data_IF_449506665778
#
_entry.id   IF_449506665778
#
_cell.length_a   1.000
_cell.length_b   1.000
_cell.length_c   1.000
_cell.angle_alpha   90.00
_cell.angle_beta   90.00
_cell.angle_gamma   90.00
#
_symmetry.space_group_name_H-M   'P 1'
#
loop_
_entity.id
_entity.type
_entity.pdbx_description
1 polymer ?
#
# COMPACT_ATOMS: atom_id res chain seq x y z
N UNK A 1 20.48 5.57 7.38
CA UNK A 1 19.16 5.64 6.42
C UNK A 1 18.04 5.14 6.74
N UNK A 2 17.08 6.01 6.63
CA UNK A 2 15.38 5.61 7.39
C UNK A 2 15.17 3.97 6.80
N UNK A 3 14.53 3.73 7.98
CA UNK A 3 14.48 2.49 8.27
C UNK A 3 13.05 2.31 6.99
N UNK A 4 13.07 1.57 5.71
CA UNK A 4 11.39 0.96 5.23
C UNK A 4 11.07 0.92 6.09
N UNK A 5 9.64 1.22 6.38
CA UNK A 5 8.32 0.98 6.65
C UNK A 5 8.14 -0.01 6.11
N UNK A 6 8.17 -1.74 6.72
CA UNK A 6 7.34 -2.55 6.06
C UNK A 6 6.27 -2.22 5.91
N UNK A 7 5.36 -2.32 4.71
CA UNK A 7 4.28 -2.26 4.09
C UNK A 7 3.69 -3.15 4.79
N UNK A 8 2.69 -3.23 5.84
CA UNK A 8 2.30 -4.07 6.32
C UNK A 8 1.00 -4.60 5.91
N UNK A 9 0.99 -5.35 4.17
CA UNK A 9 -0.27 -5.44 3.56
C UNK A 9 -0.63 -7.47 4.69
N UNK A 10 -2.33 -7.41 4.39
CA UNK A 10 -2.41 -8.48 4.46
C UNK A 10 -1.86 -10.11 4.52
N UNK A 11 -2.31 -10.16 5.47
CA UNK A 11 -2.12 -11.67 5.44
C UNK A 11 -1.02 -13.00 5.65
N UNK A 12 -0.35 -12.07 4.13
CA UNK A 12 1.77 -13.05 3.89
C UNK A 12 2.22 -12.27 4.52
N UNK A 13 1.95 -11.53 5.58
CA UNK A 13 3.28 -11.21 6.20
C UNK A 13 3.86 -11.71 7.70
N UNK A 14 3.13 -12.85 7.98
CA UNK A 14 2.97 -13.69 9.67
C UNK A 14 4.28 -14.21 9.17
N UNK A 15 5.63 -14.15 9.90
CA UNK A 15 6.68 -14.94 10.10
C UNK A 15 6.39 -16.41 10.93
N UNK A 16 6.55 -17.21 9.90
CA UNK A 16 5.94 -18.72 9.75
C UNK A 16 7.29 -19.68 9.96
N UNK A 17 8.61 -19.05 9.06
CA UNK A 17 9.61 -20.14 8.28
C UNK A 17 10.97 -19.76 8.97
N UNK A 18 11.21 -20.78 9.68
CA UNK A 18 13.24 -20.53 10.16
C UNK A 18 13.72 -20.62 8.71
N UNK A 19 15.09 -20.14 9.10
CA UNK A 19 16.01 -20.00 7.72
C UNK A 19 16.33 -21.54 6.46
N UNK A 20 16.19 -22.62 7.42
CA UNK A 20 16.34 -23.59 6.59
C UNK A 20 15.23 -23.99 5.79
N UNK A 21 14.15 -24.17 6.86
CA UNK A 21 12.80 -24.35 5.51
C UNK A 21 12.43 -22.96 4.61
N UNK A 22 12.58 -21.85 4.77
CA UNK A 22 12.83 -20.71 3.79
C UNK A 22 13.61 -21.06 2.97
N UNK A 23 14.80 -21.18 3.19
CA UNK A 23 15.65 -21.94 1.71
C UNK A 23 15.64 -22.83 0.92
N UNK A 24 14.90 -23.88 1.69
CA UNK A 24 13.96 -24.94 0.91
C UNK A 24 13.08 -24.54 0.22
N UNK A 25 12.04 -23.86 0.58
CA UNK A 25 10.57 -23.52 -0.10
C UNK A 25 11.30 -22.43 -1.20
N UNK A 26 12.20 -21.58 -1.22
CA UNK A 26 12.39 -20.84 -2.23
C UNK A 26 13.88 -21.50 -3.15
N UNK A 27 13.96 -22.62 -2.67
CA UNK A 27 14.99 -23.32 -3.67
C UNK A 27 16.46 -22.56 -3.50
N UNK A 28 16.99 -22.10 -2.43
CA UNK A 28 18.28 -21.75 -2.47
C UNK A 28 18.54 -22.08 -1.24
N UNK A 29 20.09 -21.93 -1.22
CA UNK A 29 21.36 -22.35 -0.20
C UNK A 29 21.27 -21.20 1.42
N UNK A 30 20.95 -21.42 2.70
CA UNK A 30 20.77 -20.52 3.52
C UNK A 30 21.61 -19.60 3.37
N UNK A 31 23.22 -20.01 3.25
CA UNK A 31 23.92 -18.50 3.17
C UNK A 31 23.55 -17.92 2.30
N UNK A 32 22.76 -18.06 0.96
CA UNK A 32 22.40 -17.26 -0.07
C UNK A 32 21.41 -16.18 0.57
N UNK A 33 20.53 -16.90 1.34
CA UNK A 33 19.62 -15.55 2.34
C UNK A 33 20.53 -14.78 2.84
N UNK A 34 21.40 -15.28 3.66
CA UNK A 34 21.99 -14.07 4.45
C UNK A 34 22.75 -13.12 3.72
N UNK A 35 23.16 -13.90 2.18
CA UNK A 35 23.07 -12.66 1.72
C UNK A 35 22.83 -11.82 1.35
N UNK A 36 21.79 -12.09 0.94
CA UNK A 36 20.27 -11.11 0.84
C UNK A 36 19.50 -10.63 1.39
N UNK A 37 20.05 -10.81 2.75
CA UNK A 37 19.54 -10.14 4.16
C UNK A 37 20.77 -8.78 3.97
N UNK A 38 22.00 -9.55 4.22
CA UNK A 38 22.73 -7.82 4.06
C UNK A 38 22.93 -6.89 2.59
N UNK A 39 22.48 -7.35 1.77
CA UNK A 39 21.75 -6.50 0.73
C UNK A 39 20.71 -6.11 0.54
N UNK A 40 19.80 -6.09 1.66
CA UNK A 40 18.63 -5.56 1.74
C UNK A 40 17.94 -5.81 0.68
N UNK A 41 17.72 -7.14 0.36
CA UNK A 41 16.87 -7.86 -0.46
C UNK A 41 15.23 -8.18 -0.12
N UNK A 42 15.86 -8.97 1.45
CA UNK A 42 14.88 -9.41 2.29
C UNK A 42 15.10 -8.75 3.31
N UNK A 43 13.82 -8.99 4.62
CA UNK A 43 14.25 -8.74 5.70
C UNK A 43 13.15 -9.45 6.82
N UNK A 44 13.71 -10.64 6.92
CA UNK A 44 13.08 -11.38 7.96
C UNK A 44 12.80 -10.85 9.50
N UNK A 45 11.33 -11.50 10.06
CA UNK A 45 11.38 -11.02 11.04
C UNK A 45 12.51 -11.59 12.36
N UNK A 46 12.88 -11.07 13.19
CA UNK A 46 13.51 -11.54 14.58
C UNK A 46 12.64 -12.37 15.60
N UNK A 47 12.57 -13.69 15.99
CA UNK A 47 11.98 -13.87 17.35
C UNK A 47 12.59 -13.20 18.36
N UNK A 48 12.12 -13.53 19.97
CA UNK A 48 12.39 -13.35 20.82
C UNK A 48 13.88 -13.71 21.09
N UNK A 49 14.66 -15.00 20.62
CA UNK A 49 15.62 -15.94 20.93
C UNK A 49 16.40 -15.79 20.00
N UNK A 50 16.15 -14.65 19.11
CA UNK A 50 17.13 -13.63 17.71
C UNK A 50 17.14 -14.47 16.58
N UNK A 51 16.01 -15.15 16.77
CA UNK A 51 16.42 -16.11 15.91
C UNK A 51 15.52 -15.81 13.97
N UNK A 52 15.90 -15.61 12.76
CA UNK A 52 15.19 -15.32 11.77
C UNK A 52 13.97 -16.29 11.33
N UNK A 53 12.78 -15.00 11.57
CA UNK A 53 11.91 -15.95 10.66
C UNK A 53 11.03 -15.42 9.48
N UNK A 54 10.77 -16.08 8.68
CA UNK A 54 10.51 -15.67 7.22
C UNK A 54 9.30 -15.75 6.96
N UNK A 55 8.38 -14.81 6.13
CA UNK A 55 7.24 -14.70 5.66
C UNK A 55 6.52 -15.37 4.29
N UNK A 56 5.81 -15.48 4.26
CA UNK A 56 5.32 -16.82 2.93
C UNK A 56 5.36 -15.39 2.31
N UNK A 57 5.66 -13.98 2.50
CA UNK A 57 6.10 -12.82 1.59
C UNK A 57 8.03 -12.22 0.80
N UNK A 58 8.13 -12.79 2.31
CA UNK A 58 9.58 -13.15 1.73
C UNK A 58 9.81 -14.11 0.91
N UNK A 59 9.03 -15.40 1.19
CA UNK A 59 9.79 -16.59 0.27
C UNK A 59 8.78 -16.26 -1.03
N UNK A 60 7.86 -15.47 -1.60
CA UNK A 60 7.59 -15.24 -2.73
C UNK A 60 8.85 -14.09 -3.55
N UNK A 61 8.99 -13.08 -2.45
CA UNK A 61 10.55 -12.19 -2.77
C UNK A 61 11.77 -13.36 -3.35
N UNK A 62 11.95 -14.07 -2.41
CA UNK A 62 13.07 -14.87 -2.77
C UNK A 62 13.05 -15.62 -4.16
N UNK A 63 11.97 -15.76 -4.58
CA UNK A 63 11.29 -16.85 -5.96
C UNK A 63 11.50 -15.83 -6.81
N UNK A 64 11.07 -14.68 -6.71
CA UNK A 64 11.30 -13.20 -7.52
C UNK A 64 12.62 -13.05 -7.61
N UNK A 65 13.73 -13.09 -6.78
CA UNK A 65 14.76 -12.94 -7.10
C UNK A 65 15.63 -14.11 -7.44
N UNK A 66 15.21 -15.33 -7.36
CA UNK A 66 15.93 -16.80 -8.18
C UNK A 66 15.40 -16.30 -9.74
N UNK A 67 14.31 -16.15 -10.03
CA UNK A 67 13.66 -15.72 -11.27
C UNK A 67 14.68 -14.69 -12.11
N UNK A 68 15.08 -13.82 -11.60
CA UNK A 68 15.26 -12.62 -12.17
C UNK A 68 17.03 -13.14 -12.55
N UNK A 69 17.70 -13.98 -11.49
CA UNK A 69 19.16 -14.19 -11.46
C UNK A 69 19.19 -15.37 -12.28
N UNK A 70 18.75 -16.16 -12.07
CA UNK A 70 18.83 -17.38 -12.83
C UNK A 70 17.80 -18.14 -14.20
N UNK A 71 16.86 -17.21 -14.92
CA UNK A 71 16.00 -17.51 -15.26
C UNK A 71 16.68 -16.37 -16.69
N UNK A 72 16.66 -15.48 -16.15
CA UNK A 72 16.54 -13.99 -16.50
C UNK A 72 18.10 -13.49 -17.03
N UNK A 73 19.09 -13.73 -16.11
CA UNK A 73 20.25 -13.56 -16.38
C UNK A 73 20.73 -11.89 -15.69
N UNK A 74 20.17 -11.41 -14.86
CA UNK A 74 20.41 -9.94 -14.48
C UNK A 74 21.23 -10.21 -13.14
N UNK A 75 22.24 -9.50 -13.04
CA UNK A 75 23.04 -9.37 -12.05
C UNK A 75 22.62 -9.17 -10.70
N UNK A 76 23.46 -9.25 -9.40
CA UNK A 76 22.46 -9.03 -8.29
C UNK A 76 22.13 -7.51 -7.84
N UNK A 77 23.38 -6.71 -8.73
CA UNK A 77 22.78 -5.08 -8.62
C UNK A 77 21.75 -4.44 -9.07
N UNK A 78 21.62 -5.29 -10.49
CA UNK A 78 20.46 -4.94 -10.97
C UNK A 78 18.83 -5.55 -10.45
N UNK A 79 19.43 -6.62 -9.79
CA UNK A 79 18.01 -7.31 -8.80
C UNK A 79 18.00 -6.58 -7.91
N UNK A 80 18.94 -6.02 -6.88
CA UNK A 80 18.87 -4.89 -5.94
C UNK A 80 17.88 -3.78 -6.54
N UNK A 81 18.31 -2.99 -7.69
CA UNK A 81 17.75 -2.23 -8.62
C UNK A 81 16.15 -2.22 -8.78
N UNK A 82 15.72 -3.33 -9.01
CA UNK A 82 14.57 -4.11 -9.71
C UNK A 82 13.82 -3.92 -8.80
N UNK A 83 14.33 -4.27 -7.71
CA UNK A 83 14.08 -5.05 -6.15
C UNK A 83 12.89 -3.35 -5.46
N UNK A 84 14.03 -2.40 -5.08
CA UNK A 84 14.05 -1.13 -4.89
C UNK A 84 13.00 -0.23 -6.08
N UNK A 85 12.79 -0.23 -7.30
CA UNK A 85 12.09 0.24 -7.87
C UNK A 85 10.44 -0.66 -7.67
N UNK A 86 10.20 -1.61 -7.41
CA UNK A 86 9.30 -2.76 -7.30
C UNK A 86 8.49 -1.84 -6.12
N UNK A 87 9.35 -1.86 -4.65
CA UNK A 87 9.01 -1.24 -3.59
C UNK A 87 8.27 0.11 -3.54
N UNK A 88 8.80 1.01 -4.09
CA UNK A 88 8.68 2.43 -4.79
C UNK A 88 7.37 2.64 -5.33
N UNK A 89 7.27 1.41 -6.01
CA UNK A 89 6.17 1.50 -7.25
C UNK A 89 4.98 0.99 -6.14
N UNK A 90 4.85 0.10 -5.70
CA UNK A 90 3.55 -0.66 -4.41
C UNK A 90 3.99 0.71 -3.58
N UNK A 91 4.71 1.35 -2.89
CA UNK A 91 4.31 2.24 -2.33
C UNK A 91 3.45 3.78 -2.68
N UNK A 92 4.24 3.77 -3.87
CA UNK A 92 2.84 4.92 -5.16
C UNK A 92 1.62 4.23 -5.37
N UNK A 93 1.68 3.27 -5.68
CA UNK A 93 0.06 2.84 -5.92
C UNK A 93 -0.66 2.59 -4.78
N UNK A 94 -0.18 2.27 -3.25
CA UNK A 94 -1.08 2.19 -2.23
C UNK A 94 -1.52 3.88 -2.08
N UNK A 95 -0.59 4.76 -2.10
CA UNK A 95 -0.58 6.56 -2.01
C UNK A 95 -2.05 6.74 -2.87
N UNK A 96 -1.63 6.31 -4.00
CA UNK A 96 -3.03 6.60 -5.21
C UNK A 96 -3.73 6.30 -4.84
N UNK A 97 -3.91 5.24 -4.24
CA UNK A 97 -5.19 4.44 -4.10
C UNK A 97 -6.59 5.00 -2.82
N UNK A 98 -5.14 5.38 -1.79
CA UNK A 98 -5.93 6.40 -0.72
C UNK A 98 -6.28 7.77 -1.14
N UNK A 99 -5.53 8.02 -2.03
CA UNK A 99 -6.05 9.82 -2.53
C UNK A 99 -7.34 9.44 -3.13
N UNK A 100 -7.41 8.23 -3.80
CA UNK A 100 -8.58 8.10 -5.20
C UNK A 100 -9.78 8.03 -4.10
N UNK A 101 -9.62 7.49 -2.86
CA UNK A 101 -10.69 6.63 -1.73
C UNK A 101 -10.90 8.31 -1.49
N UNK A 102 -10.21 8.95 -1.07
CA UNK A 102 -10.35 10.44 -0.10
C UNK A 102 -11.18 11.27 -1.60
N UNK A 103 -10.52 11.36 -2.83
CA UNK A 103 -11.52 12.36 -3.70
C UNK A 103 -13.05 11.66 -3.68
N UNK A 104 -13.20 10.74 -3.65
CA UNK A 104 -14.40 10.20 -4.42
C UNK A 104 -15.46 10.51 -2.73
N UNK A 105 -15.06 10.77 -1.44
CA UNK A 105 -15.27 10.93 -0.30
C UNK A 105 -15.77 12.50 -0.55
N UNK A 106 -14.70 12.97 -0.70
CA UNK A 106 -15.00 14.62 -0.85
C UNK A 106 -16.30 14.97 -1.81
N UNK A 107 -15.85 14.03 -3.24
CA UNK A 107 -17.13 14.25 -4.14
C UNK A 107 -18.17 14.10 -3.62
N UNK A 108 -19.30 13.22 -3.12
CA UNK A 108 -19.93 12.93 -1.96
C UNK A 108 -20.26 13.98 -1.10
N UNK A 109 -19.20 14.55 -0.54
CA UNK A 109 -19.61 15.51 0.44
C UNK A 109 -20.42 16.68 -0.34
N UNK A 110 -19.29 17.15 -1.16
CA UNK A 110 -19.41 18.56 -2.21
C UNK A 110 -21.28 18.08 -2.60
N UNK A 111 -21.09 16.72 -3.45
CA UNK A 111 -22.61 16.50 -4.10
C UNK A 111 -23.82 16.31 -3.10
N UNK A 112 -23.64 16.31 -1.44
CA UNK A 112 -24.52 16.28 -0.26
C UNK A 112 -25.20 17.77 -0.58
N UNK A 113 -23.87 18.52 -0.50
CA UNK A 113 -23.73 20.27 0.38
C UNK A 113 -24.54 20.88 -1.11
N UNK A 114 -24.35 20.13 -2.32
CA UNK A 114 -25.66 20.88 -3.18
C UNK A 114 -26.61 20.58 -3.18
N UNK A 115 -27.01 19.27 -2.90
CA UNK A 115 -28.63 18.86 -2.87
C UNK A 115 -29.25 19.56 -1.49
N UNK A 116 -28.72 19.76 -0.48
CA UNK A 116 -29.10 20.34 0.94
C UNK A 116 -28.85 21.88 0.35
N UNK A 117 -28.27 22.32 -0.48
CA UNK A 117 -28.37 23.89 -0.67
C UNK A 117 -29.32 24.21 -1.92
N UNK A 118 -29.80 23.62 -2.41
CA UNK A 118 -30.71 22.98 -3.19
C UNK A 118 -32.02 23.31 -2.90
N UNK A 119 -31.95 22.20 -1.83
CA UNK A 119 -33.34 21.59 -1.22
C UNK A 119 -33.70 22.85 -0.16
N UNK A 120 -32.79 23.62 0.86
CA UNK A 120 -32.81 24.86 1.40
C UNK A 120 -33.64 26.08 0.75
N UNK A 121 -32.62 26.12 -0.26
CA UNK A 121 -33.67 26.97 -1.22
C UNK A 121 -34.49 27.03 -1.79
N UNK A 122 -35.29 25.92 -2.44
CA UNK A 122 -36.59 25.57 -2.41
C UNK A 122 -37.43 25.56 -1.08
N UNK A 123 -37.18 25.38 -0.48
CA UNK A 123 -38.25 25.52 1.05
C UNK A 123 -38.00 26.81 1.90
N UNK A 124 -37.02 27.98 1.53
CA UNK A 124 -36.76 29.42 1.62
C UNK A 124 -37.95 30.05 0.46
N UNK A 125 -37.99 29.71 -0.99
CA UNK A 125 -38.59 30.42 -1.59
C UNK A 125 -40.17 29.79 -1.63
N UNK A 126 -40.97 28.71 -0.87
CA UNK A 126 -42.02 28.04 -1.03
C UNK A 126 -42.44 28.97 0.22
N UNK A 127 -41.48 29.42 1.68
CA UNK A 127 -41.65 29.55 2.74
C UNK A 127 -41.94 31.57 2.97
N UNK A 128 -41.47 31.87 1.85
CA UNK A 128 -41.82 33.44 1.20
C UNK A 128 -43.40 33.75 1.01
N UNK A 129 -44.25 34.46 1.49
CA UNK A 129 -45.58 34.31 0.72
C UNK A 129 -45.41 35.79 0.05
N UNK A 130 -46.47 35.16 -1.08
CA UNK A 130 -46.37 36.12 -2.49
C UNK A 130 -46.79 37.54 -1.67
N UNK A 131 -47.47 37.64 -1.16
CA UNK A 131 -48.14 39.07 -0.58
C UNK A 131 -47.01 39.35 0.42
N UNK A 132 -46.11 39.32 0.82
CA UNK A 132 -44.92 39.52 2.09
C UNK A 132 -43.52 40.63 0.30
N UNK A 133 -43.91 40.13 -0.80
CA UNK A 133 -43.18 40.93 -1.83
C UNK A 133 -43.57 42.38 -2.32
N UNK A 134 -45.49 42.62 -2.39
CA UNK A 134 -46.24 43.58 -2.23
C UNK A 134 -46.03 44.65 -1.37
N UNK A 135 -45.80 44.48 -0.50
CA UNK A 135 -45.10 45.26 0.79
C UNK A 135 -44.25 45.74 0.37
N UNK A 136 -43.39 46.05 -0.42
CA UNK A 136 -42.09 46.55 -1.02
C UNK A 136 -42.68 47.76 -1.73
N UNK A 137 -43.52 48.03 -2.16
CA UNK A 137 -43.60 49.15 -3.15
C UNK A 137 -45.08 50.55 -2.27
N UNK A 138 -44.71 49.97 -0.70
CA UNK A 138 -45.33 50.93 -0.07
C UNK A 138 -44.69 51.97 0.47
#
# INVERSE_FOLDING_TARGET
MPRRRRIVGGGNDRPLYMISVAADLAGVHPQTLRIYERKQLVSPSRSQGNTRLYSDADIDRLRLIQQLTQEEGINLAGVVRIIELTDEQAHLEAELEQLRALVQVMRRRIAENEVRARSVVRTDLVLIPRGGLQRRHG
#
